data_IF_084023539735
#
_entry.id   IF_084023539735
#
_cell.length_a   1.000
_cell.length_b   1.000
_cell.length_c   1.000
_cell.angle_alpha   90.00
_cell.angle_beta   90.00
_cell.angle_gamma   90.00
#
_symmetry.space_group_name_H-M   'P 1'
#
loop_
_entity.id
_entity.type
_entity.pdbx_description
1 polymer ?
#
# COMPACT_ATOMS: atom_id res chain seq x y z
N UNK A 1 -23.53 -26.89 -13.02
CA UNK A 1 -24.23 -26.16 -12.98
C UNK A 1 -24.92 -25.53 -11.39
N UNK A 2 -24.51 -24.57 -11.91
CA UNK A 2 -24.33 -23.52 -10.25
C UNK A 2 -23.58 -22.24 -10.05
N UNK A 3 -24.36 -21.16 -10.87
CA UNK A 3 -24.40 -19.99 -11.09
C UNK A 3 -24.81 -19.37 -9.52
N UNK A 4 -24.41 -18.61 -9.16
CA UNK A 4 -25.07 -17.88 -7.61
C UNK A 4 -24.38 -17.84 -6.81
N UNK A 5 -23.83 -16.73 -5.89
CA UNK A 5 -24.30 -15.42 -6.23
C UNK A 5 -23.07 -14.85 -5.07
N UNK A 6 -21.92 -13.77 -6.18
CA UNK A 6 -21.46 -13.01 -5.87
C UNK A 6 -22.37 -12.05 -5.43
N UNK A 7 -22.74 -11.98 -3.79
CA UNK A 7 -23.55 -10.12 -3.73
C UNK A 7 -23.33 -9.27 -4.46
N UNK A 8 -23.60 -8.94 -5.85
CA UNK A 8 -23.35 -8.12 -6.16
C UNK A 8 -23.33 -6.73 -5.17
N UNK A 9 -22.76 -6.10 -5.06
CA UNK A 9 -23.18 -4.77 -4.35
C UNK A 9 -23.20 -4.22 -5.06
N UNK A 10 -24.85 -3.42 -5.09
CA UNK A 10 -25.35 -2.23 -6.15
C UNK A 10 -24.70 -1.05 -5.71
N UNK A 11 -23.65 -0.86 -5.47
CA UNK A 11 -23.05 0.35 -4.98
C UNK A 11 -23.60 1.92 -5.66
N UNK A 12 -23.83 2.38 -5.61
CA UNK A 12 -24.33 4.15 -6.31
C UNK A 12 -23.45 4.78 -5.93
N UNK A 13 -22.46 5.87 -6.56
CA UNK A 13 -21.94 6.56 -6.60
C UNK A 13 -21.72 7.75 -7.48
N UNK A 14 -21.77 9.09 -6.79
CA UNK A 14 -21.81 10.84 -7.65
C UNK A 14 -20.37 11.23 -7.18
N UNK A 15 -20.00 11.94 -8.56
CA UNK A 15 -18.64 12.39 -8.65
C UNK A 15 -19.13 14.08 -8.42
N UNK A 16 -18.95 14.93 -7.10
CA UNK A 16 -19.08 16.16 -7.48
C UNK A 16 -17.86 16.94 -7.76
N UNK A 17 -17.57 18.04 -9.04
CA UNK A 17 -16.10 18.61 -8.70
C UNK A 17 -16.67 20.16 -7.94
N UNK A 18 -16.02 20.89 -7.46
CA UNK A 18 -16.44 21.80 -6.24
C UNK A 18 -15.18 22.47 -7.13
N UNK A 19 -15.47 23.62 -7.31
CA UNK A 19 -14.44 24.73 -8.60
C UNK A 19 -14.61 25.56 -7.12
N UNK A 20 -12.78 26.32 -6.70
CA UNK A 20 -12.87 27.06 -5.56
C UNK A 20 -13.21 28.26 -5.86
N UNK A 21 -14.45 28.99 -5.11
CA UNK A 21 -15.08 29.72 -5.40
C UNK A 21 -13.82 31.62 -4.82
N UNK A 22 -13.55 32.04 -5.88
CA UNK A 22 -12.84 33.77 -5.77
C UNK A 22 -13.05 34.16 -4.52
N UNK A 23 -12.60 33.98 -3.08
CA UNK A 23 -12.21 34.25 -2.15
C UNK A 23 -11.36 35.36 -2.38
N UNK A 24 -10.82 36.46 -2.26
CA UNK A 24 -10.25 37.38 -2.66
C UNK A 24 -9.44 37.94 -0.81
N UNK A 25 -8.14 36.68 -0.69
CA UNK A 25 -7.83 36.73 0.29
C UNK A 25 -6.24 36.19 -0.58
N UNK A 26 -5.43 37.31 -0.21
CA UNK A 26 -3.56 37.34 -0.93
C UNK A 26 -3.04 36.01 -0.73
N UNK A 27 -3.49 34.64 -0.09
CA UNK A 27 -3.01 33.63 -0.14
C UNK A 27 -3.37 32.76 -1.12
N UNK A 28 -2.42 32.75 -2.60
CA UNK A 28 -2.29 31.42 -3.65
C UNK A 28 -2.91 30.46 -3.32
N UNK A 29 -3.90 29.70 -3.11
CA UNK A 29 -4.93 28.56 -2.75
C UNK A 29 -4.49 27.56 -4.00
N UNK A 30 -3.42 26.80 -3.13
CA UNK A 30 -2.62 25.45 -4.12
C UNK A 30 -3.88 24.37 -4.52
N UNK A 31 -4.95 25.01 -3.87
CA UNK A 31 -6.21 24.03 -4.40
C UNK A 31 -6.95 24.70 -5.23
N UNK A 32 -6.68 23.90 -6.87
CA UNK A 32 -7.63 24.69 -7.86
C UNK A 32 -8.80 23.92 -7.56
N UNK A 33 -9.99 22.85 -6.98
CA UNK A 33 -10.53 21.76 -6.77
C UNK A 33 -10.93 21.06 -6.11
N UNK A 34 -11.95 20.60 -5.43
CA UNK A 34 -12.44 19.15 -5.26
C UNK A 34 -13.29 18.13 -6.14
N UNK A 35 -12.95 17.20 -5.94
CA UNK A 35 -13.44 15.81 -6.56
C UNK A 35 -14.09 15.54 -5.33
N UNK A 36 -15.48 15.56 -5.01
CA UNK A 36 -16.04 14.85 -3.79
C UNK A 36 -16.77 13.54 -4.40
N UNK A 37 -16.92 12.69 -4.04
CA UNK A 37 -16.85 10.95 -4.11
C UNK A 37 -17.63 10.60 -2.58
N UNK A 38 -19.04 10.49 -3.42
CA UNK A 38 -20.17 10.02 -2.10
C UNK A 38 -20.57 8.10 -2.52
N UNK A 39 -20.15 7.19 -2.23
CA UNK A 39 -20.41 5.39 -1.85
C UNK A 39 -21.47 5.61 -0.86
N UNK A 40 -22.65 5.13 -1.49
CA UNK A 40 -23.38 4.18 -0.50
C UNK A 40 -23.30 2.88 -0.47
N UNK A 41 -23.46 2.24 0.60
CA UNK A 41 -23.22 0.99 0.41
C UNK A 41 -24.42 -0.33 0.24
N UNK A 42 -25.45 0.57 -0.39
CA UNK A 42 -27.14 0.53 -0.79
C UNK A 42 -27.57 1.25 -1.57
N UNK A 43 -28.49 0.75 -2.25
CA UNK A 43 -29.01 1.30 -3.61
C UNK A 43 -30.10 2.43 -2.50
N UNK A 44 -30.69 1.64 -1.66
CA UNK A 44 -31.78 2.40 -0.85
C UNK A 44 -31.66 3.58 0.28
N UNK A 45 -29.91 3.79 -0.57
CA UNK A 45 -29.40 5.09 0.59
C UNK A 45 -30.11 4.70 2.24
N UNK A 46 -30.30 3.57 2.92
CA UNK A 46 -30.83 3.93 3.97
C UNK A 46 -29.87 3.67 5.29
N UNK A 47 -28.51 3.83 4.42
CA UNK A 47 -27.09 4.13 5.72
C UNK A 47 -26.66 5.27 4.82
N UNK A 48 -26.33 5.91 5.43
CA UNK A 48 -25.33 7.49 4.84
C UNK A 48 -24.07 7.16 4.05
N UNK A 49 -23.96 7.61 3.05
CA UNK A 49 -22.79 7.58 2.30
C UNK A 49 -21.25 7.55 2.90
N UNK A 50 -20.23 6.85 2.36
CA UNK A 50 -18.88 7.21 2.81
C UNK A 50 -18.60 8.21 2.00
N UNK A 51 -17.67 9.12 2.16
CA UNK A 51 -17.77 10.58 1.60
C UNK A 51 -16.07 10.34 1.64
N UNK A 52 -15.92 10.90 0.25
CA UNK A 52 -14.48 10.87 -0.02
C UNK A 52 -13.91 12.25 -0.72
N UNK A 53 -12.78 12.71 -0.69
CA UNK A 53 -12.55 14.06 -1.00
C UNK A 53 -11.00 13.94 -1.82
N UNK A 54 -11.22 14.15 -3.35
CA UNK A 54 -9.96 14.70 -4.05
C UNK A 54 -10.04 16.05 -4.14
N UNK A 55 -8.50 16.44 -3.24
CA UNK A 55 -8.37 17.99 -3.52
C UNK A 55 -7.38 17.78 -5.10
N UNK A 56 -7.75 18.46 -6.53
CA UNK A 56 -6.81 19.38 -6.81
C UNK A 56 -6.18 20.51 -6.61
N UNK A 57 -4.65 19.79 -7.11
CA UNK A 57 -3.80 21.08 -6.73
C UNK A 57 -3.50 21.64 -8.58
N UNK A 58 -3.16 22.68 -8.04
CA UNK A 58 -2.19 23.80 -9.57
C UNK A 58 -0.90 23.09 -9.35
N UNK A 59 -1.00 22.63 -10.47
CA UNK A 59 0.23 21.81 -10.72
C UNK A 59 1.75 22.95 -11.11
N UNK A 60 1.89 24.22 -11.01
CA UNK A 60 2.04 24.81 -11.85
C UNK A 60 3.11 25.75 -10.54
N UNK A 61 2.55 25.35 -9.49
CA UNK A 61 3.45 25.88 -7.71
C UNK A 61 3.89 24.53 -7.11
N UNK A 62 3.76 23.37 -7.89
CA UNK A 62 4.28 21.86 -7.25
C UNK A 62 5.78 21.78 -7.95
N UNK A 63 6.90 21.71 -6.95
CA UNK A 63 8.11 21.73 -7.26
C UNK A 63 8.27 19.53 -6.73
N UNK A 64 7.08 19.14 -6.99
CA UNK A 64 6.92 17.65 -7.02
C UNK A 64 7.89 17.31 -8.30
N UNK A 65 9.18 16.43 -7.62
CA UNK A 65 9.73 15.61 -8.80
C UNK A 65 8.62 15.01 -9.83
N UNK A 66 8.82 15.45 -11.36
CA UNK A 66 7.52 14.41 -12.41
C UNK A 66 8.32 13.24 -12.41
N UNK A 67 7.70 12.32 -12.12
CA UNK A 67 7.92 10.74 -12.76
C UNK A 67 7.33 10.04 -13.33
N UNK A 68 8.90 9.94 -14.65
CA UNK A 68 7.96 8.94 -15.57
C UNK A 68 7.27 7.46 -15.01
N UNK A 69 6.10 6.73 -14.94
CA UNK A 69 6.06 5.59 -14.64
C UNK A 69 6.37 4.56 -15.90
N UNK A 70 6.89 3.10 -15.24
CA UNK A 70 7.37 2.71 -16.57
C UNK A 70 5.93 1.82 -16.62
N UNK A 71 5.82 1.84 -17.89
CA UNK A 71 5.06 0.78 -18.08
C UNK A 71 4.72 -1.18 -17.49
N UNK A 72 6.09 -1.52 -16.98
CA UNK A 72 5.74 -2.65 -16.34
C UNK A 72 6.49 -2.30 -14.94
N UNK A 73 5.44 -3.26 -14.22
CA UNK A 73 5.40 -3.35 -12.30
C UNK A 73 7.03 -3.68 -12.11
N UNK A 74 7.27 -4.97 -13.09
CA UNK A 74 8.58 -5.78 -12.58
C UNK A 74 9.83 -5.20 -13.04
N UNK A 75 9.72 -4.01 -13.94
CA UNK A 75 11.27 -3.46 -14.47
C UNK A 75 12.15 -3.15 -13.47
N UNK A 76 13.37 -2.63 -13.75
CA UNK A 76 14.44 -2.23 -13.10
C UNK A 76 13.53 -1.16 -12.78
N UNK A 77 12.99 -0.20 -13.60
CA UNK A 77 13.14 1.29 -13.62
C UNK A 77 11.87 1.81 -12.52
N UNK A 78 10.89 0.52 -12.71
CA UNK A 78 10.07 0.30 -11.32
C UNK A 78 10.37 0.57 -10.11
N UNK A 79 11.28 -0.57 -9.60
CA UNK A 79 12.36 -0.57 -8.67
C UNK A 79 12.69 0.58 -8.54
N UNK A 80 13.56 1.59 -9.24
CA UNK A 80 14.19 2.64 -9.08
C UNK A 80 13.29 3.68 -8.85
N UNK A 81 12.17 3.43 -9.66
CA UNK A 81 11.33 5.21 -9.44
C UNK A 81 10.40 5.03 -7.43
N UNK A 82 10.24 3.00 -7.29
CA UNK A 82 10.11 2.97 -6.00
C UNK A 82 10.79 3.49 -4.77
N UNK A 83 12.32 3.51 -4.91
CA UNK A 83 13.14 3.78 -4.21
C UNK A 83 13.15 5.39 -3.76
N UNK A 84 13.04 6.08 -4.96
CA UNK A 84 12.53 7.31 -5.24
C UNK A 84 11.55 8.14 -4.51
N UNK A 85 10.37 7.75 -4.52
CA UNK A 85 9.12 7.69 -3.73
C UNK A 85 9.31 7.69 -2.51
N UNK A 86 9.83 6.33 -1.71
CA UNK A 86 10.17 5.88 -0.37
C UNK A 86 11.30 7.24 -0.31
N UNK A 87 12.25 7.68 -0.60
CA UNK A 87 13.12 8.60 0.15
C UNK A 87 12.88 10.09 0.12
N UNK A 88 11.63 10.39 -1.16
CA UNK A 88 11.38 11.81 -0.96
C UNK A 88 10.18 11.49 0.14
N UNK A 89 9.37 10.33 0.46
CA UNK A 89 8.55 10.51 1.32
C UNK A 89 9.06 10.61 2.52
N UNK A 90 9.84 9.91 3.21
CA UNK A 90 10.96 10.10 4.57
C UNK A 90 11.80 11.08 4.40
N UNK A 91 11.77 11.43 3.66
CA UNK A 91 12.80 12.37 3.69
C UNK A 91 11.72 14.32 4.06
N UNK A 92 11.12 14.21 3.27
CA UNK A 92 10.26 15.35 2.55
C UNK A 92 8.92 15.89 3.00
N UNK A 93 8.35 14.69 3.96
CA UNK A 93 6.83 14.34 4.30
C UNK A 93 6.86 14.34 6.01
N UNK A 94 6.73 15.41 6.76
CA UNK A 94 6.63 15.64 8.30
C UNK A 94 6.10 14.23 9.24
N UNK A 95 4.89 13.51 8.34
CA UNK A 95 3.92 12.89 8.94
C UNK A 95 5.15 11.39 8.54
N UNK A 96 5.61 11.40 7.73
CA UNK A 96 6.41 10.03 7.11
C UNK A 96 7.64 9.82 7.71
N UNK A 97 7.95 10.82 7.89
CA UNK A 97 9.40 10.81 8.92
C UNK A 97 9.75 10.76 10.20
N UNK A 98 9.29 9.08 10.30
CA UNK A 98 9.14 8.68 11.53
C UNK A 98 10.83 7.85 11.85
N UNK A 99 11.14 8.69 13.28
CA UNK A 99 12.63 8.59 13.78
C UNK A 99 12.54 6.63 14.11
N UNK A 100 11.68 6.61 15.12
CA UNK A 100 12.05 5.03 15.23
C UNK A 100 10.23 4.67 15.26
N UNK A 101 10.58 3.13 14.97
CA UNK A 101 9.27 2.49 14.35
C UNK A 101 9.35 1.56 15.97
N UNK A 102 7.99 1.96 17.15
CA UNK A 102 7.91 1.81 17.88
C UNK A 102 7.40 0.33 18.14
N UNK A 103 6.48 -0.11 17.17
CA UNK A 103 6.35 -1.52 17.17
C UNK A 103 6.58 -2.51 15.81
N UNK A 104 7.36 -3.68 15.70
CA UNK A 104 7.41 -4.67 14.81
C UNK A 104 6.61 -5.85 15.08
N UNK A 105 6.01 -5.55 13.91
CA UNK A 105 5.57 -7.61 13.97
C UNK A 105 5.83 -8.78 15.21
N UNK A 106 5.50 -9.78 15.56
CA UNK A 106 6.13 -10.51 16.03
C UNK A 106 7.19 -11.44 15.56
N UNK A 107 6.69 -11.65 13.97
CA UNK A 107 7.34 -12.52 12.90
C UNK A 107 8.11 -11.49 12.30
N UNK A 108 8.84 -11.41 11.23
CA UNK A 108 9.52 -10.64 9.94
C UNK A 108 10.03 -11.91 8.99
N UNK A 109 9.70 -11.57 7.19
CA UNK A 109 10.63 -12.06 6.92
C UNK A 109 12.04 -11.58 6.72
N UNK A 110 13.22 -12.75 6.82
CA UNK A 110 14.39 -12.22 6.38
C UNK A 110 14.52 -12.62 5.08
N UNK A 111 14.76 -11.37 4.20
CA UNK A 111 15.35 -11.62 2.56
C UNK A 111 16.33 -11.77 2.22
N UNK A 112 16.89 -12.00 2.79
CA UNK A 112 18.88 -12.86 3.00
C UNK A 112 19.98 -11.20 2.22
N UNK A 113 19.29 -10.42 2.54
CA UNK A 113 20.31 -9.21 1.97
C UNK A 113 22.19 -9.26 2.34
N UNK A 114 21.88 -10.29 3.28
CA UNK A 114 23.46 -10.43 3.76
C UNK A 114 24.13 -11.38 3.19
N UNK A 115 23.47 -12.30 1.80
CA UNK A 115 23.62 -13.21 1.25
C UNK A 115 23.10 -14.33 1.77
N UNK A 116 22.15 -14.80 2.69
CA UNK A 116 21.47 -15.79 3.65
C UNK A 116 20.47 -15.90 2.93
N UNK A 117 19.66 -16.95 3.42
CA UNK A 117 18.74 -17.88 2.69
C UNK A 117 17.55 -17.05 3.33
N UNK A 118 16.10 -16.74 2.68
CA UNK A 118 15.19 -16.12 2.71
C UNK A 118 14.45 -16.95 3.92
N UNK A 119 13.82 -16.32 4.80
CA UNK A 119 13.64 -17.23 5.99
C UNK A 119 12.36 -16.47 7.18
N UNK A 120 11.46 -16.91 7.41
CA UNK A 120 11.09 -16.59 8.83
C UNK A 120 11.65 -16.25 9.99
N UNK A 121 12.17 -15.11 10.73
CA UNK A 121 12.42 -15.02 12.14
C UNK A 121 11.19 -14.55 12.85
N UNK A 122 12.00 -14.71 14.29
CA UNK A 122 11.29 -13.91 15.32
C UNK A 122 11.92 -12.79 15.75
N UNK A 123 11.02 -10.97 15.89
CA UNK A 123 11.68 -10.27 16.22
C UNK A 123 12.47 -10.07 17.08
N UNK A 124 12.17 -10.91 18.23
CA UNK A 124 12.80 -10.76 19.95
C UNK A 124 13.79 -11.23 19.49
N UNK A 125 14.79 -11.85 18.14
CA UNK A 125 16.04 -12.28 17.15
C UNK A 125 16.86 -10.83 16.81
N UNK A 126 16.01 -9.38 16.76
CA UNK A 126 16.32 -9.15 16.09
C UNK A 126 17.07 -7.87 17.37
N UNK A 127 18.45 -7.39 17.09
CA UNK A 127 18.62 -6.14 18.69
C UNK A 127 17.90 -5.10 18.63
N UNK A 128 17.79 -4.96 19.54
CA UNK A 128 16.57 -3.81 19.93
C UNK A 128 17.10 -2.34 19.58
N UNK A 129 18.48 -2.45 19.43
CA UNK A 129 19.04 -1.32 18.91
C UNK A 129 19.44 -1.18 17.22
N UNK A 130 18.84 -2.48 16.73
CA UNK A 130 18.45 -2.17 15.09
C UNK A 130 17.05 -2.51 14.98
N UNK A 131 16.21 -1.04 15.39
CA UNK A 131 15.00 -0.92 14.85
C UNK A 131 15.13 -0.30 13.53
N UNK A 132 14.62 -1.55 12.56
CA UNK A 132 15.27 -1.53 10.93
C UNK A 132 13.53 -1.20 10.68
N UNK A 133 13.25 -0.17 9.68
CA UNK A 133 12.43 -0.22 8.72
C UNK A 133 12.12 -1.64 8.38
N UNK A 134 10.82 -2.10 8.27
CA UNK A 134 10.53 -3.13 7.25
C UNK A 134 9.33 -2.57 6.43
N UNK A 135 9.41 -3.18 5.42
CA UNK A 135 8.15 -3.35 4.33
C UNK A 135 7.08 -4.16 4.62
N UNK A 136 5.80 -3.73 4.09
CA UNK A 136 4.95 -4.55 4.29
C UNK A 136 3.93 -4.76 3.00
N UNK A 137 3.77 -6.02 2.28
CA UNK A 137 3.11 -6.40 0.99
C UNK A 137 1.43 -6.45 1.66
N UNK A 138 0.57 -5.39 1.04
CA UNK A 138 -0.76 -5.38 1.18
C UNK A 138 -1.47 -6.66 -0.16
N UNK A 139 -2.00 -7.84 0.42
CA UNK A 139 -2.59 -8.48 -0.93
C UNK A 139 -4.16 -9.25 -0.43
N UNK A 140 -4.67 -8.94 -1.33
CA UNK A 140 -5.97 -9.82 -1.48
C UNK A 140 -6.05 -11.00 -1.53
N UNK A 141 -6.11 -12.12 -0.53
CA UNK A 141 -6.23 -13.90 -0.77
C UNK A 141 -7.05 -14.51 -1.85
N UNK A 142 -7.79 -13.87 -2.29
CA UNK A 142 -9.24 -14.64 -3.38
C UNK A 142 -9.89 -14.84 -2.75
N UNK A 143 -10.65 -15.16 -3.46
CA UNK A 143 -11.90 -16.43 -2.65
C UNK A 143 -11.45 -18.18 -2.67
N UNK A 144 -10.65 -18.59 -3.22
CA UNK A 144 -10.13 -19.87 -3.29
C UNK A 144 -8.71 -19.99 -2.60
N UNK A 145 -8.49 -19.37 -1.36
CA UNK A 145 -7.34 -19.47 -0.67
C UNK A 145 -6.62 -20.50 -0.86
N UNK A 146 -5.26 -20.13 -2.27
CA UNK A 146 -4.50 -21.02 -2.01
C UNK A 146 -3.54 -21.02 -0.59
N UNK A 147 -3.54 -22.20 0.03
CA UNK A 147 -3.15 -22.20 1.64
C UNK A 147 -1.65 -21.69 1.65
N UNK A 148 -0.76 -22.48 0.21
CA UNK A 148 0.55 -22.71 -0.12
C UNK A 148 1.32 -21.31 0.71
N UNK A 149 0.60 -20.05 0.29
CA UNK A 149 1.61 -18.55 1.28
C UNK A 149 1.32 -18.36 2.37
N UNK A 150 0.38 -18.91 2.76
CA UNK A 150 -0.27 -18.81 4.61
C UNK A 150 0.64 -19.66 5.87
N UNK A 151 1.39 -18.78 6.64
CA UNK A 151 2.21 -19.28 7.54
C UNK A 151 1.17 -19.97 8.67
N UNK A 152 1.06 -21.37 8.97
CA UNK A 152 0.78 -21.97 9.48
C UNK A 152 1.44 -22.96 10.67
N UNK A 153 1.10 -23.65 11.84
CA UNK A 153 1.70 -24.29 12.52
C UNK A 153 2.89 -25.58 11.82
N UNK A 154 2.12 -26.09 11.04
CA UNK A 154 2.27 -27.08 10.00
C UNK A 154 4.16 -26.37 9.01
N UNK A 155 3.83 -25.75 8.31
CA UNK A 155 4.82 -25.14 7.81
C UNK A 155 5.99 -23.46 8.63
N UNK A 156 5.43 -23.55 9.59
CA UNK A 156 6.53 -22.42 10.79
C UNK A 156 7.95 -23.28 10.93
N UNK A 157 8.19 -24.22 10.97
CA UNK A 157 9.62 -25.05 11.02
C UNK A 157 10.16 -25.04 9.72
N UNK A 158 9.80 -25.26 8.89
CA UNK A 158 10.36 -25.16 7.59
C UNK A 158 10.87 -24.03 7.43
N UNK A 159 9.55 -22.53 7.38
CA UNK A 159 9.73 -21.55 6.72
C UNK A 159 11.00 -20.91 7.90
N UNK A 160 11.10 -21.32 8.56
CA UNK A 160 12.35 -20.72 9.99
C UNK A 160 13.81 -21.02 9.38
N UNK A 161 14.00 -22.64 8.58
CA UNK A 161 14.96 -22.82 8.40
C UNK A 161 15.35 -21.82 6.59
N UNK A 162 13.91 -21.80 5.84
CA UNK A 162 13.86 -21.13 4.45
C UNK A 162 12.31 -21.06 4.02
N UNK A 163 11.89 -20.15 3.71
CA UNK A 163 10.77 -20.01 2.80
C UNK A 163 10.88 -20.19 1.31
N UNK A 164 10.02 -21.50 0.88
CA UNK A 164 10.34 -21.91 -0.79
C UNK A 164 9.28 -20.65 -1.48
N UNK A 165 10.38 -20.31 -1.60
CA UNK A 165 9.72 -18.82 -2.67
C UNK A 165 9.41 -18.91 -3.78
N UNK A 166 9.64 -20.17 -4.30
CA UNK A 166 9.38 -20.87 -5.99
C UNK A 166 8.03 -21.58 -6.00
N UNK A 167 7.67 -21.22 -4.73
CA UNK A 167 5.78 -22.00 -4.53
C UNK A 167 4.98 -21.14 -4.11
N UNK A 168 5.90 -19.59 -3.99
CA UNK A 168 4.66 -18.61 -3.98
C UNK A 168 4.14 -18.12 -5.07
N UNK A 169 2.99 -17.44 -5.11
CA UNK A 169 2.29 -16.83 -6.17
C UNK A 169 3.83 -15.66 -6.54
N UNK A 170 3.41 -15.48 -7.82
CA UNK A 170 4.94 -14.33 -8.76
C UNK A 170 4.91 -12.54 -8.22
N UNK A 171 3.06 -12.03 -7.43
CA UNK A 171 3.23 -11.18 -6.79
C UNK A 171 4.08 -11.58 -5.52
N UNK A 172 4.16 -12.33 -4.41
CA UNK A 172 5.28 -12.53 -3.25
C UNK A 172 6.86 -12.63 -3.84
N UNK A 173 6.72 -13.39 -5.26
CA UNK A 173 8.26 -13.65 -5.54
C UNK A 173 8.58 -12.10 -6.05
N UNK A 174 7.99 -11.25 -6.57
CA UNK A 174 8.30 -10.39 -6.62
C UNK A 174 8.60 -9.33 -6.13
N UNK A 175 8.08 -9.21 -4.61
CA UNK A 175 8.22 -8.09 -3.10
C UNK A 175 9.34 -8.66 -2.89
N UNK A 176 10.13 -9.65 -2.98
CA UNK A 176 11.70 -10.18 -2.20
C UNK A 176 12.30 -10.16 -2.95
#
# INVERSE_FOLDING_TARGET
MNESSLRQLDIKYDFVVVPKGEHNSGAVSRIAGSLECYVWPSPARSVGPYHFTLQLVNISDVKAPRYEIPEKGSSASSRILASQWIGNCTQNHKKCNIGKISLLPTRLANVGLDGGAIRLIETEEILKDQYSPYFALSHRWGTTPDHSSRLSSINQLSCIKRIPTNQMPATFQDAI
#
